data_IF_478945930508
#
_entry.id   IF_478945930508
#
_cell.length_a   1.000
_cell.length_b   1.000
_cell.length_c   1.000
_cell.angle_alpha   90.00
_cell.angle_beta   90.00
_cell.angle_gamma   90.00
#
_symmetry.space_group_name_H-M   'P 1'
#
loop_
_entity.id
_entity.type
_entity.pdbx_description
1 polymer ?
#
# COMPACT_ATOMS: atom_id res chain seq x y z
N UNK A 1 32.52 -4.30 10.99
CA UNK A 1 31.23 -5.16 10.98
C UNK A 1 29.98 -4.31 10.21
N UNK A 2 29.98 -2.68 10.42
CA UNK A 2 29.61 -1.59 9.79
C UNK A 2 30.55 -1.04 9.79
N UNK A 3 31.12 -0.55 11.16
CA UNK A 3 32.25 0.62 10.87
C UNK A 3 33.63 0.07 10.32
N UNK A 4 33.88 -1.00 10.21
CA UNK A 4 35.19 -2.04 9.40
C UNK A 4 35.98 -1.10 8.00
N UNK A 5 36.80 -1.51 7.38
CA UNK A 5 37.36 -0.47 6.33
C UNK A 5 36.94 -1.86 5.47
N UNK A 6 37.24 -2.98 6.05
CA UNK A 6 37.16 -4.75 5.15
C UNK A 6 35.66 -5.08 6.16
N UNK A 7 34.59 -5.78 4.63
CA UNK A 7 33.86 -6.89 5.38
C UNK A 7 34.65 -8.08 6.37
N UNK A 8 34.37 -8.34 6.93
CA UNK A 8 34.38 -9.53 7.92
C UNK A 8 33.58 -10.59 7.65
N UNK A 9 34.58 -12.08 7.51
CA UNK A 9 33.96 -13.02 6.93
C UNK A 9 33.85 -13.59 5.78
N UNK A 10 33.07 -14.61 5.35
CA UNK A 10 32.45 -15.11 3.89
C UNK A 10 31.01 -14.61 3.04
N UNK A 11 31.46 -14.09 2.29
CA UNK A 11 30.46 -13.12 1.56
C UNK A 11 28.98 -14.45 1.92
N UNK A 12 29.34 -15.73 1.42
CA UNK A 12 28.18 -16.45 1.50
C UNK A 12 27.83 -16.95 3.05
N UNK A 13 28.36 -16.41 4.17
CA UNK A 13 27.22 -16.21 5.50
C UNK A 13 26.73 -14.99 5.52
N UNK A 14 27.04 -13.88 4.58
CA UNK A 14 26.48 -12.54 4.73
C UNK A 14 25.32 -12.93 3.96
N UNK A 15 24.94 -13.25 3.07
CA UNK A 15 24.09 -13.70 2.49
C UNK A 15 22.93 -14.92 3.00
N UNK A 16 23.88 -15.95 3.73
CA UNK A 16 22.66 -16.77 4.90
C UNK A 16 22.03 -15.45 5.48
N UNK A 17 22.34 -14.93 5.98
CA UNK A 17 21.70 -13.99 7.25
C UNK A 17 20.47 -13.21 6.38
N UNK A 18 20.79 -12.73 5.36
CA UNK A 18 19.93 -11.66 4.20
C UNK A 18 18.37 -13.13 4.35
N UNK A 19 19.17 -14.22 3.57
CA UNK A 19 18.42 -15.47 3.26
C UNK A 19 17.72 -15.73 4.52
N UNK A 20 18.13 -15.33 5.48
CA UNK A 20 17.28 -16.01 6.98
C UNK A 20 16.46 -15.00 7.45
N UNK A 21 16.39 -13.83 7.40
CA UNK A 21 15.72 -12.50 7.75
C UNK A 21 14.38 -12.70 6.58
N UNK A 22 14.90 -12.78 5.46
CA UNK A 22 13.96 -12.77 4.47
C UNK A 22 12.90 -13.81 5.08
N UNK A 23 13.75 -14.85 5.18
CA UNK A 23 12.95 -16.10 5.56
C UNK A 23 11.56 -15.84 6.75
N UNK A 24 12.13 -15.67 7.61
CA UNK A 24 11.84 -15.12 8.50
C UNK A 24 10.49 -14.29 8.64
N UNK A 25 10.80 -13.22 7.49
CA UNK A 25 9.63 -12.28 7.52
C UNK A 25 8.26 -13.09 6.43
N UNK A 26 8.61 -13.75 5.46
CA UNK A 26 8.01 -14.27 4.58
C UNK A 26 6.80 -15.48 5.92
N UNK A 27 7.79 -16.65 6.53
CA UNK A 27 6.97 -17.39 7.03
C UNK A 27 6.54 -16.60 7.99
N UNK A 28 6.75 -15.66 8.33
CA UNK A 28 5.64 -14.92 9.33
C UNK A 28 4.34 -14.79 8.79
N UNK A 29 4.17 -14.13 7.30
CA UNK A 29 2.75 -14.01 6.57
C UNK A 29 1.22 -14.86 6.98
N UNK A 30 1.71 -15.83 7.07
CA UNK A 30 0.55 -16.67 7.14
C UNK A 30 0.56 -16.95 8.63
N UNK A 31 1.19 -16.19 9.41
CA UNK A 31 0.64 -16.13 11.04
C UNK A 31 0.42 -14.87 11.30
N UNK A 32 0.52 -13.89 10.75
CA UNK A 32 0.39 -12.27 11.35
C UNK A 32 -0.73 -12.21 11.60
N UNK A 33 -2.16 -11.98 10.82
CA UNK A 33 -3.24 -11.97 11.63
C UNK A 33 -3.19 -12.94 13.27
N UNK A 34 -3.06 -14.54 13.31
CA UNK A 34 -3.52 -15.01 14.31
C UNK A 34 -2.23 -13.82 15.34
N UNK A 35 -0.96 -13.20 15.19
CA UNK A 35 -0.28 -12.58 16.02
C UNK A 35 -0.97 -11.66 16.39
N UNK A 36 -1.40 -10.31 15.43
CA UNK A 36 -2.16 -9.41 15.53
C UNK A 36 -3.41 -9.78 16.56
N UNK A 37 -4.29 -10.26 16.66
CA UNK A 37 -5.43 -11.37 17.16
C UNK A 37 -5.06 -11.02 18.12
N UNK A 38 -3.83 -11.83 18.61
CA UNK A 38 -3.48 -12.55 19.75
C UNK A 38 -2.67 -11.36 21.29
N UNK A 39 -1.95 -10.66 20.18
CA UNK A 39 -1.09 -9.10 20.62
C UNK A 39 -1.93 -8.47 21.24
N UNK A 40 -3.77 -8.12 19.96
CA UNK A 40 -4.57 -7.04 20.67
C UNK A 40 -5.07 -7.41 21.82
N UNK A 41 -5.17 -8.78 22.07
CA UNK A 41 -6.20 -9.27 22.89
C UNK A 41 -5.39 -9.12 24.44
N UNK A 42 -4.26 -9.60 24.10
CA UNK A 42 -3.29 -9.63 25.52
C UNK A 42 -2.77 -7.89 26.06
N UNK A 43 -2.30 -7.49 25.14
CA UNK A 43 -1.62 -5.85 25.64
C UNK A 43 -1.99 -4.91 24.63
N UNK A 44 -3.36 -5.18 24.27
CA UNK A 44 -3.53 -4.60 23.29
C UNK A 44 -2.63 -4.20 21.92
N UNK A 45 -3.38 -3.37 20.73
CA UNK A 45 -2.99 -2.79 19.24
C UNK A 45 -1.84 -2.37 19.32
N UNK A 46 -1.57 -0.80 20.54
CA UNK A 46 -0.63 -0.34 20.78
C UNK A 46 0.92 -0.85 21.06
N UNK A 47 0.72 -2.03 21.16
CA UNK A 47 1.61 -2.49 21.63
C UNK A 47 3.22 -2.78 20.80
N UNK A 48 2.27 -2.72 19.23
CA UNK A 48 3.15 -2.88 18.15
C UNK A 48 3.92 -2.01 17.73
N UNK A 49 3.28 -0.70 17.89
CA UNK A 49 4.11 0.67 18.39
C UNK A 49 5.31 0.97 19.59
N UNK A 50 5.18 0.17 20.62
CA UNK A 50 5.91 0.30 21.63
C UNK A 50 6.94 -0.56 21.27
N UNK A 51 6.79 -2.17 20.51
CA UNK A 51 7.84 -2.63 20.74
C UNK A 51 8.36 -2.20 19.35
N UNK A 52 8.21 -1.18 18.39
CA UNK A 52 9.30 -0.57 17.61
C UNK A 52 9.47 0.54 17.94
N UNK A 53 9.71 1.06 19.00
CA UNK A 53 9.94 2.17 19.61
C UNK A 53 11.49 2.30 20.18
N UNK A 54 11.22 0.76 20.86
CA UNK A 54 12.01 -0.03 21.72
C UNK A 54 13.34 -0.54 20.42
N UNK A 55 12.63 -1.22 19.59
CA UNK A 55 13.61 -1.26 18.66
C UNK A 55 14.41 -0.20 17.56
N UNK A 56 14.42 0.74 17.71
CA UNK A 56 14.73 2.42 17.04
C UNK A 56 15.85 2.48 18.36
N UNK A 57 15.35 2.64 19.62
CA UNK A 57 15.88 3.06 21.01
C UNK A 57 17.16 2.13 21.00
N UNK A 58 16.84 0.47 20.90
CA UNK A 58 17.89 -0.13 20.56
C UNK A 58 19.15 0.06 19.82
N UNK A 59 18.70 0.53 18.43
CA UNK A 59 19.48 0.57 17.35
C UNK A 59 20.15 1.89 17.49
N UNK A 60 19.57 2.98 18.38
CA UNK A 60 20.16 4.00 18.66
C UNK A 60 21.64 4.07 20.01
N UNK A 61 20.80 3.37 21.01
CA UNK A 61 22.29 3.10 21.56
C UNK A 61 23.11 2.12 21.54
N UNK A 62 22.81 1.60 20.02
CA UNK A 62 24.14 0.64 19.59
C UNK A 62 24.85 1.46 18.64
N UNK A 63 24.49 2.46 18.07
CA UNK A 63 24.89 3.39 17.00
C UNK A 63 26.21 4.22 18.02
N UNK A 64 25.38 4.66 19.32
CA UNK A 64 25.74 5.71 20.21
C UNK A 64 27.31 4.94 20.69
N UNK A 65 26.92 3.62 21.50
CA UNK A 65 27.96 3.08 21.59
C UNK A 65 28.97 2.90 20.91
N UNK A 66 28.69 2.22 19.01
CA UNK A 66 29.82 2.17 18.48
C UNK A 66 30.44 3.57 18.08
N UNK A 67 29.93 4.73 18.10
CA UNK A 67 30.61 5.93 17.88
C UNK A 67 32.02 5.90 19.66
N UNK A 68 30.67 5.82 20.82
CA UNK A 68 32.06 6.28 21.82
C UNK A 68 33.35 4.92 22.00
N UNK A 69 32.99 3.49 21.44
CA UNK A 69 34.25 2.91 21.37
C UNK A 69 35.21 3.45 20.41
N UNK A 70 35.17 3.85 19.30
CA UNK A 70 36.06 4.44 18.51
C UNK A 70 36.89 5.39 18.77
N UNK A 71 36.80 6.50 19.88
CA UNK A 71 37.43 7.33 20.49
C UNK A 71 37.52 8.35 19.62
N UNK A 72 36.48 8.28 18.10
CA UNK A 72 36.65 9.21 17.30
C UNK A 72 35.59 10.14 17.17
N UNK A 73 35.84 11.27 17.08
CA UNK A 73 34.79 12.57 16.84
C UNK A 73 33.55 12.37 15.76
N UNK A 74 32.89 12.03 16.19
CA UNK A 74 31.25 11.88 15.38
C UNK A 74 31.15 13.68 14.93
N UNK A 75 31.56 13.16 13.57
CA UNK A 75 31.00 15.10 13.34
C UNK A 75 29.81 15.87 13.79
N UNK A 76 29.64 16.70 14.10
CA UNK A 76 28.19 17.48 14.43
C UNK A 76 27.29 16.86 13.09
N UNK A 77 27.94 17.35 11.95
CA UNK A 77 26.93 16.88 10.84
C UNK A 77 26.43 15.27 10.74
N UNK A 78 27.28 14.33 11.41
CA UNK A 78 26.66 12.84 11.44
C UNK A 78 25.53 12.52 12.30
N UNK A 79 26.27 13.21 13.67
CA UNK A 79 25.52 12.88 14.83
C UNK A 79 24.04 14.08 14.32
N UNK A 80 23.99 15.41 13.64
CA UNK A 80 22.87 15.63 13.24
C UNK A 80 21.76 14.76 11.96
N UNK A 81 22.17 14.52 10.95
CA UNK A 81 21.73 13.53 9.97
C UNK A 81 21.32 12.33 10.99
N UNK A 82 21.59 11.88 11.78
CA UNK A 82 21.20 10.67 12.51
C UNK A 82 19.82 10.53 13.37
N UNK A 83 20.43 11.82 14.20
CA UNK A 83 19.24 12.59 14.70
C UNK A 83 17.90 12.92 14.31
N UNK A 84 18.30 13.42 12.94
CA UNK A 84 17.13 13.70 12.01
C UNK A 84 16.20 12.37 11.39
N UNK A 85 17.21 11.70 11.02
CA UNK A 85 16.90 10.12 10.26
C UNK A 85 16.04 9.37 11.60
N UNK A 86 16.59 9.38 13.07
CA UNK A 86 15.55 8.72 14.07
C UNK A 86 14.16 9.62 14.33
N UNK A 87 14.59 10.64 14.48
CA UNK A 87 13.27 11.61 14.36
C UNK A 87 12.23 11.54 13.32
N UNK A 88 12.52 11.18 12.02
CA UNK A 88 11.82 10.74 10.82
C UNK A 88 11.18 9.61 11.27
N UNK A 89 12.06 8.34 11.30
CA UNK A 89 11.75 7.07 11.48
C UNK A 89 10.42 6.97 12.33
N UNK A 90 10.84 8.14 13.52
CA UNK A 90 9.32 8.19 14.92
C UNK A 90 8.42 8.56 14.79
N UNK A 91 8.86 9.87 13.70
CA UNK A 91 7.06 10.20 13.02
C UNK A 91 6.14 8.98 11.94
N UNK A 92 7.59 8.54 11.54
CA UNK A 92 6.47 7.54 10.13
C UNK A 92 6.23 6.84 11.34
N UNK A 93 6.50 6.61 11.81
CA UNK A 93 5.71 5.18 13.17
C UNK A 93 4.75 5.84 13.75
N UNK A 94 4.88 6.62 14.48
CA UNK A 94 3.83 7.02 15.03
C UNK A 94 2.28 8.02 14.10
N UNK A 95 3.01 8.32 12.91
CA UNK A 95 1.75 8.44 11.77
C UNK A 95 0.67 6.99 11.64
N UNK A 96 1.22 6.45 11.65
CA UNK A 96 0.63 4.98 11.37
C UNK A 96 -0.02 4.33 12.50
N UNK A 97 0.29 5.26 13.66
CA UNK A 97 -1.08 4.67 14.81
C UNK A 97 -2.50 4.13 14.86
N UNK A 98 -2.88 4.36 14.00
CA UNK A 98 -4.57 4.12 13.44
C UNK A 98 -4.15 2.54 13.57
N UNK A 99 -3.01 2.35 12.30
CA UNK A 99 -2.67 0.75 12.18
C UNK A 99 -1.15 0.37 12.72
N UNK A 100 -1.18 0.60 13.77
CA UNK A 100 0.47 0.06 14.60
C UNK A 100 0.84 -0.73 14.19
N UNK A 101 0.51 -2.09 13.87
CA UNK A 101 1.44 -3.28 13.67
C UNK A 101 1.66 -2.77 12.22
N UNK A 102 1.30 -2.04 11.66
CA UNK A 102 2.32 -1.37 9.88
C UNK A 102 3.78 -0.49 10.73
N UNK A 103 3.59 -0.61 11.18
CA UNK A 103 5.02 0.11 11.66
C UNK A 103 6.39 -0.81 11.93
N UNK A 104 5.89 -1.83 12.35
CA UNK A 104 6.85 -3.06 12.91
C UNK A 104 7.70 -3.58 11.33
N UNK A 105 6.91 -2.93 9.93
CA UNK A 105 7.64 -3.15 8.95
C UNK A 105 8.93 -2.02 8.90
N UNK A 106 9.19 -1.14 9.61
CA UNK A 106 10.57 -0.36 9.92
C UNK A 106 11.61 -1.08 10.38
N UNK A 107 10.86 -1.98 11.43
CA UNK A 107 11.73 -2.59 11.77
C UNK A 107 12.81 -3.75 11.44
N UNK A 108 11.43 -4.47 10.40
CA UNK A 108 11.50 -6.05 9.31
C UNK A 108 12.76 -5.36 8.27
N UNK A 109 11.87 -4.43 7.91
CA UNK A 109 12.76 -3.68 6.44
C UNK A 109 14.53 -2.89 6.32
N UNK A 110 14.40 -2.30 7.72
CA UNK A 110 15.35 -1.49 8.53
C UNK A 110 16.67 -2.30 8.47
N UNK A 111 15.76 -3.57 9.30
CA UNK A 111 17.33 -4.90 9.52
C UNK A 111 17.65 -5.55 8.51
N UNK A 112 16.69 -5.77 7.78
CA UNK A 112 17.05 -6.26 6.22
C UNK A 112 17.98 -5.33 5.06
N UNK A 113 17.64 -4.31 5.39
CA UNK A 113 18.55 -2.88 4.72
C UNK A 113 20.52 -3.16 5.44
N UNK A 114 20.13 -3.05 6.59
CA UNK A 114 21.74 -3.45 7.11
C UNK A 114 22.36 -4.57 6.76
N UNK A 115 21.69 -5.76 6.12
CA UNK A 115 21.99 -7.30 5.97
C UNK A 115 22.04 -6.90 4.73
N UNK A 116 21.60 -6.84 4.03
CA UNK A 116 22.01 -6.06 2.57
C UNK A 116 23.40 -5.35 2.24
N UNK A 117 23.33 -4.38 3.10
CA UNK A 117 24.45 -3.43 2.66
C UNK A 117 25.80 -4.09 3.21
N UNK A 118 25.79 -5.14 4.17
CA UNK A 118 26.62 -5.81 4.76
C UNK A 118 27.42 -7.33 3.99
N UNK A 119 26.05 -7.55 3.40
CA UNK A 119 26.25 -8.77 2.25
C UNK A 119 27.37 -7.89 0.66
N UNK A 120 26.23 -7.01 0.25
CA UNK A 120 26.80 -6.07 -1.13
C UNK A 120 27.99 -5.94 -0.41
N UNK A 121 28.63 -5.29 0.30
CA UNK A 121 30.04 -4.74 0.40
C UNK A 121 31.22 -5.44 0.58
N UNK A 122 30.79 -6.97 0.34
CA UNK A 122 31.62 -8.11 -0.71
C UNK A 122 32.02 -7.94 -1.71
N UNK A 123 31.56 -7.48 -2.57
CA UNK A 123 31.32 -6.83 -3.96
C UNK A 123 31.42 -5.65 -4.18
N UNK A 124 30.89 -4.55 -3.82
CA UNK A 124 30.92 -3.37 -3.98
C UNK A 124 31.70 -2.38 -2.43
N UNK A 125 32.23 -1.17 -3.24
CA UNK A 125 33.04 -0.67 -2.10
C UNK A 125 32.98 1.15 -2.94
N UNK A 126 31.83 1.01 -3.77
CA UNK A 126 31.29 2.08 -3.98
C UNK A 126 30.08 2.63 -3.88
N UNK A 127 29.58 3.79 -3.83
CA UNK A 127 28.22 4.52 -3.66
C UNK A 127 27.16 3.95 -3.96
N UNK A 128 27.78 2.81 -5.48
CA UNK A 128 26.29 2.23 -6.07
C UNK A 128 25.43 1.29 -4.91
N UNK A 129 26.38 1.16 -3.87
CA UNK A 129 25.61 -0.19 -2.97
C UNK A 129 24.83 0.53 -2.32
N UNK A 130 24.43 1.76 -2.34
CA UNK A 130 23.17 2.04 -1.28
C UNK A 130 21.75 1.97 -1.98
N UNK A 131 22.11 2.29 -3.24
CA UNK A 131 20.80 2.36 -4.19
C UNK A 131 20.67 0.61 -4.88
N UNK A 132 21.70 0.26 -4.68
CA UNK A 132 21.63 -1.06 -4.86
C UNK A 132 20.88 -2.06 -3.75
N UNK A 133 21.76 -1.56 -2.61
CA UNK A 133 20.73 -2.26 -1.54
C UNK A 133 19.20 -1.77 -1.25
N UNK A 134 18.84 -0.77 -1.80
CA UNK A 134 17.72 -0.31 -1.47
C UNK A 134 16.56 -0.54 -2.61
N UNK A 135 17.44 -0.84 -4.39
CA UNK A 135 16.07 -1.45 -5.13
C UNK A 135 16.20 -3.04 -4.40
N UNK A 136 17.22 -3.56 -4.03
CA UNK A 136 16.80 -5.37 -3.56
C UNK A 136 16.29 -5.56 -2.80
N UNK A 137 16.37 -4.43 -1.61
CA UNK A 137 14.79 -4.03 -0.64
C UNK A 137 13.79 -3.81 -0.88
N UNK A 138 13.47 -3.21 -1.63
CA UNK A 138 12.60 -2.78 -2.38
C UNK A 138 11.80 -3.89 -3.31
N UNK A 139 12.35 -4.92 -3.82
CA UNK A 139 12.19 -5.89 -4.73
C UNK A 139 11.62 -6.82 -3.48
N UNK A 140 12.47 -7.45 -2.77
CA UNK A 140 11.80 -8.19 -1.53
C UNK A 140 10.52 -7.90 -0.65
N UNK A 141 10.35 -6.10 -0.76
CA UNK A 141 9.02 -5.81 -0.21
C UNK A 141 7.87 -5.61 -1.06
N UNK A 142 8.31 -5.88 -1.94
CA UNK A 142 7.29 -6.29 -3.43
C UNK A 142 6.80 -7.52 -2.76
N UNK A 143 7.38 -8.01 -3.03
CA UNK A 143 7.50 -9.99 -3.19
C UNK A 143 6.73 -10.40 -1.87
N UNK A 144 7.16 -9.35 -0.80
CA UNK A 144 6.34 -9.74 0.68
C UNK A 144 4.72 -9.41 0.42
N UNK A 145 4.44 -8.66 -0.46
CA UNK A 145 2.73 -8.02 -0.67
C UNK A 145 2.67 -9.28 -1.82
N UNK A 146 3.12 -9.66 -2.52
CA UNK A 146 2.41 -10.48 -4.05
C UNK A 146 2.53 -12.43 -2.95
N UNK A 147 3.23 -12.03 -2.05
CA UNK A 147 2.91 -13.43 -1.09
C UNK A 147 1.60 -13.15 -0.11
N UNK A 148 1.37 -12.04 0.26
CA UNK A 148 0.66 -11.45 1.11
C UNK A 148 -0.88 -11.89 0.02
N UNK A 149 -0.63 -11.12 -1.20
CA UNK A 149 -2.12 -11.16 -1.83
C UNK A 149 -2.30 -12.68 -2.36
N UNK A 150 -1.38 -13.68 -2.36
CA UNK A 150 -1.90 -15.16 -2.42
C UNK A 150 -2.06 -16.03 -0.96
N UNK A 151 -2.17 -15.25 0.51
CA UNK A 151 -1.90 -15.77 1.60
C UNK A 151 -3.55 -15.33 2.01
N UNK A 152 -4.56 -16.32 2.25
CA UNK A 152 -6.08 -16.52 2.80
C UNK A 152 -5.86 -15.01 3.86
N UNK A 153 -6.89 -14.20 3.99
CA UNK A 153 -7.10 -13.51 5.39
C UNK A 153 -5.60 -12.34 5.09
N UNK A 154 -5.21 -11.93 4.10
CA UNK A 154 -4.31 -11.25 3.72
C UNK A 154 -4.71 -10.26 2.58
N UNK A 155 -4.23 -9.08 2.95
CA UNK A 155 -4.26 -8.24 2.27
C UNK A 155 -3.07 -7.31 1.29
N UNK A 156 -2.94 -7.59 -0.58
CA UNK A 156 -2.00 -6.44 -1.05
C UNK A 156 -2.10 -5.05 -0.51
N UNK A 157 -1.62 -4.24 -0.28
CA UNK A 157 -1.59 -2.77 -0.04
C UNK A 157 -0.35 -2.29 -0.80
N UNK A 158 -0.66 -1.72 -1.97
CA UNK A 158 1.00 -0.71 -2.55
C UNK A 158 1.81 0.39 -1.44
N UNK A 159 0.71 0.59 -0.29
CA UNK A 159 0.97 1.33 1.14
C UNK A 159 2.39 0.81 1.30
N UNK A 160 1.99 -1.05 1.83
CA UNK A 160 2.97 -1.31 2.60
C UNK A 160 4.25 -1.87 1.40
N UNK A 161 4.41 -1.72 -0.03
CA UNK A 161 5.32 -1.83 -0.66
C UNK A 161 6.50 -0.41 -0.52
N UNK A 162 5.65 0.85 -0.19
CA UNK A 162 6.21 2.12 -0.25
C UNK A 162 6.71 1.94 1.07
N UNK A 163 5.80 1.24 2.24
CA UNK A 163 6.36 1.58 3.76
C UNK A 163 7.88 0.82 3.47
N UNK A 164 8.09 0.03 3.12
CA UNK A 164 9.29 -1.53 2.78
C UNK A 164 10.10 -0.69 2.31
N UNK A 165 10.10 -0.06 1.24
CA UNK A 165 10.72 0.73 0.48
C UNK A 165 11.36 1.93 1.21
N UNK A 166 10.77 2.59 1.83
CA UNK A 166 11.33 3.59 2.74
C UNK A 166 12.20 3.39 3.95
N UNK A 167 11.63 2.11 4.47
CA UNK A 167 12.55 1.87 5.36
C UNK A 167 13.59 1.26 5.32
N UNK A 168 14.24 0.65 4.14
CA UNK A 168 15.10 0.60 3.38
C UNK A 168 16.14 1.36 2.84
N UNK A 169 15.22 2.26 2.03
CA UNK A 169 16.55 3.56 1.44
C UNK A 169 16.31 4.51 2.65
N UNK A 170 15.44 4.98 3.55
CA UNK A 170 16.08 5.71 4.92
C UNK A 170 17.28 5.05 5.48
N UNK A 171 17.36 3.71 5.96
CA UNK A 171 18.65 3.13 6.37
C UNK A 171 19.74 3.46 5.54
N UNK A 172 19.50 3.45 4.20
CA UNK A 172 20.33 3.26 3.36
C UNK A 172 21.08 4.79 3.58
N UNK A 173 20.26 5.86 3.70
CA UNK A 173 20.62 7.09 3.47
C UNK A 173 20.97 7.57 4.91
N UNK A 174 20.85 6.97 5.94
CA UNK A 174 21.72 7.11 7.50
C UNK A 174 23.12 6.35 7.14
N UNK A 175 23.52 5.42 6.62
CA UNK A 175 24.86 4.43 6.49
C UNK A 175 25.50 5.73 5.39
N UNK A 176 24.95 6.01 4.12
CA UNK A 176 25.75 6.74 3.60
C UNK A 176 25.99 8.05 4.08
N UNK A 177 25.22 9.15 4.76
CA UNK A 177 25.99 10.37 5.69
C UNK A 177 25.73 10.24 7.20
N UNK A 178 25.05 9.38 7.45
CA UNK A 178 25.83 9.52 9.20
C UNK A 178 26.49 8.74 9.61
N UNK A 179 26.17 7.49 9.41
CA UNK A 179 27.35 6.30 9.87
C UNK A 179 28.85 6.35 9.12
N UNK A 180 28.73 6.87 7.55
CA UNK A 180 29.79 7.16 6.61
C UNK A 180 30.95 5.96 6.57
N UNK A 181 30.57 4.41 6.52
CA UNK A 181 31.05 3.19 6.96
C UNK A 181 32.65 3.74 5.63
N UNK A 182 33.47 2.70 6.71
CA UNK A 182 35.19 3.01 5.68
C UNK A 182 34.81 2.18 4.74
N UNK A 183 35.77 2.40 3.42
CA UNK A 183 35.95 1.37 2.12
C UNK A 183 34.78 1.99 1.30
N UNK A 184 34.24 2.71 1.46
CA UNK A 184 32.86 3.16 0.75
C UNK A 184 33.27 4.77 -0.20
N UNK A 185 33.91 4.43 -1.03
CA UNK A 185 34.26 5.93 -1.57
C UNK A 185 34.57 5.50 -3.15
N UNK A 186 34.48 7.03 -4.00
CA UNK A 186 34.92 7.24 -5.74
C UNK A 186 33.29 7.24 -5.94
N UNK A 187 33.69 7.09 -7.44
CA UNK A 187 32.42 7.28 -8.33
C UNK A 187 32.22 5.60 -8.47
N UNK A 188 30.37 5.53 -8.98
CA UNK A 188 29.80 4.26 -9.07
C UNK A 188 30.70 3.31 -10.31
N UNK A 189 31.01 1.95 -10.06
CA UNK A 189 31.99 1.58 -10.64
C UNK A 189 30.83 0.66 -11.87
N UNK A 190 31.38 -0.39 -12.93
CA UNK A 190 30.93 -0.93 -13.44
C UNK A 190 30.22 -1.99 -13.36
N UNK A 191 30.61 -2.39 -12.81
CA UNK A 191 29.88 -3.61 -11.39
C UNK A 191 29.05 -3.00 -10.69
N UNK A 192 29.07 -2.03 -9.96
CA UNK A 192 27.94 -1.59 -9.10
C UNK A 192 27.08 -1.13 -9.83
N UNK A 193 26.92 -0.11 -11.36
CA UNK A 193 25.81 -0.08 -12.26
C UNK A 193 25.30 -1.05 -12.86
N UNK A 194 26.23 -2.49 -13.16
CA UNK A 194 25.48 -3.97 -13.80
C UNK A 194 24.72 -4.30 -12.43
N UNK A 195 24.95 -4.10 -11.15
CA UNK A 195 23.90 -4.38 -10.01
C UNK A 195 22.87 -3.94 -9.72
N UNK A 196 23.13 -2.75 -9.61
CA UNK A 196 21.68 -1.97 -9.58
C UNK A 196 20.95 -1.73 -10.86
N UNK A 197 21.20 -2.23 -11.97
CA UNK A 197 20.45 -2.21 -13.27
C UNK A 197 19.50 -3.43 -13.32
N UNK A 198 20.20 -4.50 -12.59
CA UNK A 198 19.61 -5.53 -12.45
C UNK A 198 18.43 -5.67 -11.03
N UNK A 199 18.86 -5.18 -9.83
CA UNK A 199 18.12 -4.73 -9.28
C UNK A 199 17.14 -4.09 -9.56
N UNK A 200 17.09 -3.06 -10.36
CA UNK A 200 16.15 -2.24 -10.89
C UNK A 200 15.06 -3.05 -11.98
N UNK A 201 15.79 -3.42 -12.99
CA UNK A 201 15.06 -4.52 -13.75
C UNK A 201 13.81 -5.45 -12.76
N UNK A 202 14.15 -5.89 -11.44
CA UNK A 202 13.74 -6.73 -10.83
C UNK A 202 12.62 -6.48 -9.87
N UNK A 203 12.35 -4.84 -9.58
CA UNK A 203 11.80 -3.94 -9.04
C UNK A 203 10.28 -3.85 -10.42
N UNK A 204 11.19 -3.42 -11.25
CA UNK A 204 10.55 -2.84 -12.23
C UNK A 204 9.24 -4.06 -12.49
N UNK A 205 9.89 -5.47 -13.15
CA UNK A 205 9.03 -6.37 -13.58
C UNK A 205 8.09 -6.73 -12.03
N UNK A 206 8.72 -6.99 -11.00
CA UNK A 206 7.46 -6.90 -10.24
C UNK A 206 6.14 -5.84 -9.63
N UNK A 207 6.86 -4.69 -10.12
CA UNK A 207 5.73 -3.23 -10.42
C UNK A 207 5.08 -3.89 -11.33
N UNK A 208 5.23 -3.80 -12.60
CA UNK A 208 4.99 -4.93 -13.88
C UNK A 208 3.51 -5.65 -13.81
N UNK A 209 4.30 -6.50 -12.83
CA UNK A 209 2.87 -7.77 -12.31
C UNK A 209 1.99 -7.10 -11.67
N UNK A 210 2.09 -6.09 -10.28
CA UNK A 210 1.61 -5.86 -9.10
C UNK A 210 0.07 -5.26 -9.90
N UNK A 211 0.93 -4.21 -11.30
CA UNK A 211 -0.15 -2.97 -11.84
C UNK A 211 -0.98 -4.11 -12.92
N UNK A 212 -0.73 -5.35 -13.36
CA UNK A 212 -0.94 -5.85 -14.26
C UNK A 212 -1.95 -6.78 -13.97
N UNK A 213 -1.77 -7.15 -12.62
CA UNK A 213 -2.37 -7.94 -11.68
C UNK A 213 -4.04 -7.21 -11.55
N UNK A 214 -5.35 -6.91 -12.22
CA UNK A 214 -6.51 -6.30 -12.60
C UNK A 214 -7.46 -7.96 -12.71
N UNK A 215 -8.36 -7.47 -12.54
CA UNK A 215 -9.60 -8.07 -12.17
C UNK A 215 -9.70 -9.28 -13.51
N UNK A 216 -9.51 -8.71 -14.49
CA UNK A 216 -9.69 -9.20 -15.70
C UNK A 216 -8.63 -9.90 -15.65
N UNK A 217 -7.22 -9.65 -15.46
CA UNK A 217 -6.37 -10.60 -16.12
C UNK A 217 -6.49 -11.91 -14.94
N UNK A 218 -6.74 -11.99 -13.23
CA UNK A 218 -6.75 -12.59 -12.23
C UNK A 218 -7.86 -13.46 -12.97
N UNK A 219 -9.25 -13.35 -13.44
CA UNK A 219 -10.36 -13.82 -13.69
C UNK A 219 -9.78 -14.71 -15.12
N UNK A 220 -9.04 -14.16 -16.09
CA UNK A 220 -8.18 -15.18 -16.94
C UNK A 220 -7.60 -16.25 -17.00
N UNK A 221 -6.85 -15.90 -15.93
CA UNK A 221 -5.51 -16.69 -14.97
C UNK A 221 -6.58 -18.22 -14.31
N UNK A 222 -7.36 -17.42 -13.80
CA UNK A 222 -8.46 -18.75 -12.68
C UNK A 222 -8.90 -19.28 -14.09
N UNK A 223 -9.05 -19.38 -15.58
CA UNK A 223 -9.19 -20.60 -16.20
C UNK A 223 -8.51 -21.33 -16.83
N UNK A 224 -7.23 -21.24 -16.19
CA UNK A 224 -6.55 -22.07 -16.15
C UNK A 224 -5.65 -22.83 -14.79
N UNK A 225 -5.96 -21.96 -14.06
CA UNK A 225 -5.29 -21.99 -12.66
C UNK A 225 -6.27 -22.15 -11.69
N UNK A 226 -7.10 -23.19 -11.61
CA UNK A 226 -8.06 -23.24 -10.01
C UNK A 226 -7.58 -22.44 -8.95
N UNK A 227 -6.31 -22.17 -8.76
CA UNK A 227 -5.80 -21.91 -7.04
C UNK A 227 -6.17 -20.25 -7.32
N UNK A 228 -6.21 -19.73 -8.63
CA UNK A 228 -6.34 -18.33 -8.69
C UNK A 228 -7.48 -17.53 -8.60
N UNK A 229 -8.81 -18.41 -8.57
CA UNK A 229 -10.19 -18.39 -8.37
C UNK A 229 -10.52 -18.02 -6.60
N UNK A 230 -9.40 -18.65 -5.79
CA UNK A 230 -9.49 -18.57 -4.95
C UNK A 230 -9.20 -17.20 -4.29
N UNK A 231 -8.18 -16.49 -5.35
CA UNK A 231 -7.87 -14.90 -4.62
C UNK A 231 -9.22 -13.60 -4.70
N UNK A 232 -9.47 -13.52 -3.06
CA UNK A 232 -10.72 -12.64 -2.84
C UNK A 232 -10.40 -11.29 -3.25
N UNK A 233 -9.51 -10.83 -3.78
CA UNK A 233 -8.58 -9.32 -4.08
C UNK A 233 -7.87 -9.37 -4.76
N UNK A 234 -8.10 -8.15 -5.76
CA UNK A 234 -6.72 -8.10 -6.42
C UNK A 234 -6.01 -6.30 -6.37
N UNK A 235 -4.42 -6.41 -7.14
CA UNK A 235 -3.69 -5.73 -6.53
C UNK A 235 -4.13 -4.69 -6.81
N UNK A 236 -4.81 -4.46 -8.47
CA UNK A 236 -5.19 -3.04 -8.64
C UNK A 236 -6.59 -3.63 -9.46
N UNK A 237 -6.94 -2.28 -9.43
CA UNK A 237 -8.13 -1.72 -9.53
C UNK A 237 -8.18 -0.77 -10.28
N UNK A 238 -8.64 -0.05 -11.81
CA UNK A 238 -8.27 1.26 -12.30
C UNK A 238 -9.90 1.85 -12.33
N UNK A 239 -10.00 3.09 -12.39
CA UNK A 239 -11.54 3.48 -12.86
C UNK A 239 -11.61 5.15 -13.29
N UNK A 240 -12.45 5.92 -12.41
CA UNK A 240 -12.87 6.88 -13.05
C UNK A 240 -13.33 8.32 -11.60
N UNK A 241 -12.31 9.26 -11.51
CA UNK A 241 -12.44 10.05 -11.03
C UNK A 241 -13.52 10.91 -11.25
N UNK A 242 -15.16 11.02 -10.48
CA UNK A 242 -16.15 11.80 -11.31
C UNK A 242 -16.39 13.01 -10.35
N UNK A 243 -16.00 14.30 -10.50
CA UNK A 243 -16.43 15.23 -9.97
C UNK A 243 -17.77 15.79 -10.74
N UNK A 244 -18.77 16.32 -9.92
CA UNK A 244 -19.89 16.97 -9.84
C UNK A 244 -19.94 18.02 -8.69
N UNK A 245 -20.07 19.08 -9.34
CA UNK A 245 -20.16 21.05 -8.61
C UNK A 245 -20.88 21.08 -8.01
N UNK A 246 -22.62 20.37 -7.81
CA UNK A 246 -23.47 20.10 -7.04
C UNK A 246 -23.29 19.21 -5.73
N UNK A 247 -22.58 18.07 -6.06
CA UNK A 247 -22.53 16.41 -5.20
C UNK A 247 -21.41 16.99 -4.22
N UNK A 248 -20.03 16.80 -5.41
CA UNK A 248 -18.76 16.53 -4.83
C UNK A 248 -17.87 15.42 -5.71
N UNK A 249 -17.36 14.74 -5.34
CA UNK A 249 -15.78 13.94 -5.67
C UNK A 249 -16.51 12.40 -5.29
N UNK A 250 -16.95 11.69 -6.30
CA UNK A 250 -16.74 10.01 -6.03
C UNK A 250 -16.09 8.99 -7.07
N UNK A 251 -15.96 7.95 -7.03
CA UNK A 251 -15.40 6.45 -7.74
C UNK A 251 -16.30 6.14 -8.14
N UNK A 252 -15.87 5.75 -9.51
CA UNK A 252 -16.48 4.56 -10.06
C UNK A 252 -16.02 3.55 -11.42
N UNK A 253 -15.71 2.42 -11.17
CA UNK A 253 -14.80 1.64 -12.39
C UNK A 253 -15.72 1.81 -13.96
N UNK A 254 -16.72 2.59 -14.34
CA UNK A 254 -17.41 3.21 -14.96
C UNK A 254 -17.20 4.54 -15.66
N UNK A 255 -16.94 5.00 -16.44
CA UNK A 255 -16.69 6.62 -16.78
C UNK A 255 -17.96 6.98 -17.19
N UNK A 256 -18.49 8.50 -16.91
CA UNK A 256 -19.96 8.67 -16.24
C UNK A 256 -20.87 8.54 -17.55
N UNK A 257 -20.33 8.78 -18.74
CA UNK A 257 -21.43 7.96 -19.57
C UNK A 257 -21.70 6.83 -20.20
N UNK A 258 -20.81 6.26 -19.27
CA UNK A 258 -21.06 4.28 -19.43
C UNK A 258 -22.13 4.59 -17.97
N UNK A 259 -21.60 4.86 -17.18
CA UNK A 259 -22.65 4.61 -15.58
C UNK A 259 -23.73 4.79 -16.34
N UNK A 260 -24.29 6.14 -16.65
CA UNK A 260 -25.64 6.57 -16.98
C UNK A 260 -26.55 5.42 -18.24
N UNK A 261 -25.55 5.16 -19.12
CA UNK A 261 -25.97 4.06 -20.49
C UNK A 261 -26.29 2.92 -19.66
N UNK A 262 -25.67 2.24 -18.50
CA UNK A 262 -26.10 1.04 -17.89
C UNK A 262 -27.18 0.73 -17.04
N UNK A 263 -26.82 2.64 -16.47
CA UNK A 263 -27.92 2.59 -14.91
C UNK A 263 -29.63 2.58 -16.42
N UNK A 264 -29.40 3.52 -17.71
CA UNK A 264 -30.94 3.39 -18.33
C UNK A 264 -30.83 2.09 -18.80
N UNK A 265 -29.91 1.29 -19.01
CA UNK A 265 -30.52 -0.10 -20.25
C UNK A 265 -30.75 -1.26 -19.06
N UNK A 266 -30.04 -0.89 -17.73
CA UNK A 266 -29.90 -2.59 -16.77
C UNK A 266 -30.08 -1.75 -15.34
N UNK A 267 -30.89 -0.81 -15.45
CA UNK A 267 -31.22 -0.27 -13.80
C UNK A 267 -32.49 -1.03 -13.43
N UNK A 268 -33.51 -1.18 -14.48
CA UNK A 268 -34.15 -1.90 -13.54
C UNK A 268 -34.10 -3.26 -13.05
N UNK A 269 -33.16 -4.05 -13.75
CA UNK A 269 -33.02 -5.45 -13.56
C UNK A 269 -32.02 -5.73 -12.37
N UNK A 270 -30.94 -4.55 -12.16
CA UNK A 270 -30.52 -4.20 -11.01
C UNK A 270 -31.63 -4.06 -9.70
N UNK A 271 -32.29 -3.35 -10.20
CA UNK A 271 -33.21 -2.37 -8.71
C UNK A 271 -34.02 -3.80 -8.36
N UNK A 272 -34.38 -5.03 -9.32
CA UNK A 272 -34.61 -6.07 -9.42
C UNK A 272 -34.00 -7.04 -7.98
N UNK A 273 -32.65 -6.88 -8.59
CA UNK A 273 -31.39 -7.96 -7.75
C UNK A 273 -31.25 -7.61 -6.51
N UNK A 274 -30.92 -6.17 -6.39
CA UNK A 274 -30.98 -5.27 -4.71
C UNK A 274 -32.18 -5.49 -3.91
N UNK A 275 -33.24 -5.52 -4.54
CA UNK A 275 -34.63 -5.43 -3.66
C UNK A 275 -34.08 -7.08 -3.51
N UNK A 276 -33.76 -7.92 -3.04
CA UNK A 276 -33.32 -9.18 -2.69
C UNK A 276 -32.32 -9.15 -1.21
N UNK A 277 -31.13 -8.08 -1.30
CA UNK A 277 -30.34 -7.44 -0.49
C UNK A 277 -30.92 -6.74 0.54
N UNK A 278 -31.50 -7.02 1.70
CA UNK A 278 -31.84 -5.94 2.65
C UNK A 278 -31.30 -6.65 4.18
N UNK A 279 -31.05 -7.88 4.25
CA UNK A 279 -29.65 -7.44 5.32
C UNK A 279 -28.42 -7.60 5.25
N UNK A 280 -27.76 -7.17 6.28
CA UNK A 280 -26.59 -7.15 6.72
C UNK A 280 -25.31 -8.57 6.28
N UNK A 281 -26.11 -9.66 6.29
CA UNK A 281 -25.45 -10.73 5.90
C UNK A 281 -25.99 -11.06 4.15
N UNK A 282 -26.90 -10.91 4.11
CA UNK A 282 -27.01 -10.74 2.26
C UNK A 282 -26.23 -9.48 1.79
N UNK A 283 -25.96 -8.57 2.26
CA UNK A 283 -25.18 -7.59 1.98
C UNK A 283 -23.74 -7.92 1.27
N UNK A 284 -23.63 -9.08 2.51
CA UNK A 284 -21.98 -9.54 2.56
C UNK A 284 -21.76 -11.20 1.56
N UNK A 285 -22.80 -11.15 1.43
CA UNK A 285 -23.04 -12.84 0.43
C UNK A 285 -23.29 -11.75 -0.68
N UNK A 286 -23.72 -11.16 -1.11
CA UNK A 286 -23.97 -10.16 -2.22
C UNK A 286 -22.41 -9.60 -2.90
N UNK A 287 -21.79 -9.00 -2.22
CA UNK A 287 -20.51 -8.29 -2.61
C UNK A 287 -19.18 -9.37 -3.15
N UNK A 288 -19.63 -10.94 -1.91
CA UNK A 288 -19.00 -12.17 -2.51
C UNK A 288 -19.22 -13.11 -4.29
N UNK A 289 -20.26 -12.74 -4.31
CA UNK A 289 -21.15 -13.53 -5.31
C UNK A 289 -21.14 -12.68 -6.31
N UNK A 290 -21.17 -11.46 -6.44
CA UNK A 290 -21.03 -10.22 -7.80
C UNK A 290 -20.16 -9.61 -7.59
N UNK A 291 -18.97 -10.07 -8.32
CA UNK A 291 -17.82 -9.41 -8.33
C UNK A 291 -17.65 -7.93 -9.03
N UNK A 292 -17.28 -6.70 -8.33
CA UNK A 292 -17.11 -5.52 -9.15
C UNK A 292 -17.09 -5.10 -10.18
N UNK A 293 -16.03 -6.30 -10.69
CA UNK A 293 -15.58 -5.95 -12.18
C UNK A 293 -16.32 -6.67 -12.84
N UNK A 294 -17.09 -7.74 -12.55
CA UNK A 294 -18.18 -8.11 -13.67
C UNK A 294 -19.55 -7.39 -13.72
N UNK A 295 -20.17 -7.30 -12.75
CA UNK A 295 -21.51 -6.21 -12.43
C UNK A 295 -21.03 -4.72 -11.63
N UNK A 296 -20.22 -3.72 -12.13
CA UNK A 296 -19.66 -2.52 -11.22
C UNK A 296 -21.25 -1.50 -11.07
N UNK A 297 -21.82 -1.22 -11.95
CA UNK A 297 -23.30 -0.96 -12.01
C UNK A 297 -24.10 -1.45 -10.47
N UNK A 298 -24.52 -2.55 -10.34
CA UNK A 298 -25.10 -3.13 -9.31
C UNK A 298 -24.19 -3.20 -8.06
N UNK A 299 -23.25 -3.19 -8.12
CA UNK A 299 -22.03 -3.47 -6.69
C UNK A 299 -21.86 -1.73 -6.04
N UNK A 300 -21.12 -1.18 -6.97
CA UNK A 300 -21.01 0.09 -6.49
C UNK A 300 -22.50 1.32 -5.93
N UNK A 301 -24.11 0.85 -6.88
CA UNK A 301 -25.02 1.43 -6.29
C UNK A 301 -25.16 1.14 -5.20
N UNK A 302 -25.09 -0.39 -4.63
CA UNK A 302 -25.48 -1.77 -3.44
C UNK A 302 -24.77 -1.18 -2.32
N UNK A 303 -23.62 -0.21 -2.91
CA UNK A 303 -22.46 0.38 -1.44
C UNK A 303 -23.05 1.33 -0.90
N UNK A 304 -22.77 1.86 -1.98
CA UNK A 304 -23.39 3.73 -1.91
C UNK A 304 -24.60 3.57 -1.47
N UNK A 305 -25.38 3.05 -1.47
CA UNK A 305 -27.48 3.03 -0.48
C UNK A 305 -27.12 2.23 0.76
N UNK A 306 -25.99 1.08 0.99
CA UNK A 306 -25.53 0.33 2.17
C UNK A 306 -24.58 1.66 3.61
N UNK A 307 -23.97 2.81 2.28
CA UNK A 307 -23.13 4.00 3.03
C UNK A 307 -24.20 5.29 3.24
N UNK A 308 -25.03 5.51 2.82
CA UNK A 308 -26.34 6.50 2.49
C UNK A 308 -27.22 6.04 3.89
N UNK A 309 -27.68 4.76 3.72
CA UNK A 309 -28.59 4.66 5.10
C UNK A 309 -27.99 4.16 6.27
N UNK A 310 -26.91 3.79 6.51
CA UNK A 310 -26.16 3.47 8.03
C UNK A 310 -25.76 5.33 8.09
N UNK A 311 -24.85 5.94 7.19
CA UNK A 311 -25.02 7.32 8.22
C UNK A 311 -26.08 7.86 8.13
N UNK A 312 -26.93 8.01 7.10
CA UNK A 312 -28.64 8.33 8.06
C UNK A 312 -28.86 8.04 9.06
N UNK A 313 -28.48 6.58 9.68
CA UNK A 313 -29.20 5.93 10.59
C UNK A 313 -28.46 6.61 11.92
N UNK A 314 -27.04 6.88 11.31
CA UNK A 314 -26.22 7.76 12.76
C UNK A 314 -26.61 9.40 12.83
N UNK A 315 -27.00 9.42 11.81
CA UNK A 315 -27.60 11.04 11.90
C UNK A 315 -28.51 10.97 13.13
N UNK A 316 -29.88 10.46 12.57
CA UNK A 316 -30.96 10.28 13.92
C UNK A 316 -30.19 9.64 14.90
N UNK A 317 -29.66 8.93 15.08
CA UNK A 317 -29.57 8.80 16.89
C UNK A 317 -28.16 9.40 17.32
N UNK A 318 -27.57 10.07 16.76
CA UNK A 318 -26.48 11.12 17.26
C UNK A 318 -27.13 12.04 18.23
N UNK A 319 -26.30 12.04 19.27
CA UNK A 319 -26.51 13.08 21.02
C UNK A 319 -25.93 14.19 20.66
N UNK A 320 -25.16 14.67 19.32
CA UNK A 320 -25.13 16.01 19.46
C UNK A 320 -24.90 16.38 18.16
N UNK A 321 -24.83 18.10 17.69
CA UNK A 321 -25.61 18.49 16.65
C UNK A 321 -24.67 18.60 15.56
N UNK A 322 -23.42 18.74 15.80
CA UNK A 322 -22.37 18.59 14.89
C UNK A 322 -22.13 17.14 14.05
N UNK A 323 -22.51 16.04 15.09
CA UNK A 323 -21.81 14.79 14.68
C UNK A 323 -23.22 14.56 13.94
N UNK A 324 -24.52 14.83 14.64
CA UNK A 324 -25.43 14.23 13.58
C UNK A 324 -25.88 15.16 11.87
N UNK A 325 -25.03 16.76 12.12
CA UNK A 325 -25.00 17.44 10.84
C UNK A 325 -23.78 16.64 10.10
N UNK A 326 -22.98 16.22 10.51
CA UNK A 326 -21.53 15.31 9.94
C UNK A 326 -22.10 14.10 9.35
N UNK A 327 -22.92 13.53 9.77
CA UNK A 327 -23.60 11.91 9.68
C UNK A 327 -24.58 12.46 8.14
N UNK A 328 -25.35 13.15 8.51
CA UNK A 328 -26.26 13.72 7.39
C UNK A 328 -26.22 14.02 6.62
N UNK A 329 -25.04 15.17 6.35
CA UNK A 329 -23.90 15.51 5.19
C UNK A 329 -23.69 14.35 4.58
N UNK A 330 -23.31 12.62 5.14
CA UNK A 330 -22.66 12.05 4.10
C UNK A 330 -23.88 11.37 3.48
N UNK A 331 -24.74 11.15 4.45
CA UNK A 331 -25.93 10.41 4.13
C UNK A 331 -26.81 11.03 2.70
N UNK A 332 -26.88 12.55 2.96
CA UNK A 332 -27.14 13.51 1.86
C UNK A 332 -26.49 13.40 0.55
N UNK A 333 -24.97 13.31 0.66
CA UNK A 333 -24.18 13.68 -0.49
C UNK A 333 -24.27 11.78 -1.42
N UNK A 334 -24.23 11.09 -0.42
CA UNK A 334 -24.44 9.49 -1.37
C UNK A 334 -25.89 9.53 -1.63
N UNK A 335 -27.05 9.58 -1.41
CA UNK A 335 -28.43 10.03 -1.91
C UNK A 335 -28.19 10.66 -3.59
N UNK A 336 -27.74 12.10 -3.39
CA UNK A 336 -27.26 12.49 -4.74
C UNK A 336 -26.85 11.88 -5.72
N UNK A 337 -25.28 11.19 -5.16
CA UNK A 337 -25.05 10.51 -6.11
C UNK A 337 -25.78 9.62 -6.85
N UNK A 338 -26.60 8.89 -6.12
CA UNK A 338 -27.87 7.47 -6.37
C UNK A 338 -28.77 8.20 -7.03
N UNK A 339 -29.82 9.48 -6.81
CA UNK A 339 -30.23 10.02 -7.64
C UNK A 339 -29.60 10.51 -8.90
N UNK A 340 -28.80 10.87 -9.18
CA UNK A 340 -28.21 11.62 -10.62
C UNK A 340 -27.57 10.21 -11.20
N UNK A 341 -26.94 9.44 -10.85
CA UNK A 341 -26.07 8.29 -11.73
C UNK A 341 -26.54 7.27 -11.57
N UNK A 342 -27.76 6.76 -10.72
CA UNK A 342 -28.16 5.61 -10.63
C UNK A 342 -29.57 5.39 -10.37
N UNK A 343 -29.89 6.51 -10.90
CA UNK A 343 -31.67 6.76 -10.88
C UNK A 343 -32.40 6.06 -11.20
N UNK A 344 -31.90 5.02 -12.44
CA UNK A 344 -33.29 3.84 -13.12
C UNK A 344 -32.71 3.03 -11.88
N UNK A 345 -31.88 2.72 -11.31
CA UNK A 345 -31.57 1.77 -10.37
C UNK A 345 -32.50 2.12 -8.88
N UNK A 346 -32.22 3.39 -8.83
CA UNK A 346 -32.72 3.76 -7.26
C UNK A 346 -34.15 3.62 -7.16
N UNK A 347 -35.05 4.31 -8.18
CA UNK A 347 -36.46 4.65 -8.25
C UNK A 347 -37.32 3.63 -8.12
N UNK A 348 -37.32 2.05 -8.95
CA UNK A 348 -37.82 1.03 -8.67
C UNK A 348 -37.13 0.17 -8.20
N UNK A 349 -35.93 0.32 -6.97
CA UNK A 349 -35.87 -0.32 -6.15
C UNK A 349 -36.67 -0.16 -4.72
N UNK A 350 -36.66 -0.73 -3.68
CA UNK A 350 -37.19 -0.70 -2.32
C UNK A 350 -36.62 0.64 -1.29
N UNK A 351 -35.01 0.86 -2.04
CA UNK A 351 -34.19 1.93 -1.23
C UNK A 351 -34.36 3.05 -1.79
N UNK A 352 -35.41 3.09 -2.58
CA UNK A 352 -35.83 4.91 -2.78
C UNK A 352 -36.29 5.47 -1.44
N UNK A 353 -35.80 6.65 -1.09
CA UNK A 353 -36.68 6.96 0.14
C UNK A 353 -37.69 8.32 -0.43
N UNK A 354 -38.53 8.43 0.43
CA UNK A 354 -39.24 9.10 0.21
C UNK A 354 -39.18 10.57 0.45
N UNK A 355 -39.79 11.43 -0.07
CA UNK A 355 -39.71 12.94 0.30
C UNK A 355 -39.01 13.49 1.41
N UNK A 356 -40.32 13.23 2.14
CA UNK A 356 -40.16 13.60 4.01
C UNK A 356 -38.85 13.41 4.45
N UNK A 357 -38.22 12.03 4.38
CA UNK A 357 -36.61 11.32 4.39
C UNK A 357 -35.44 12.24 4.15
N UNK A 358 -35.58 12.75 2.59
CA UNK A 358 -34.25 13.47 1.98
C UNK A 358 -34.72 14.55 2.89
N UNK A 359 -35.91 15.31 2.80
CA UNK A 359 -35.54 16.79 3.44
C UNK A 359 -35.20 16.64 5.05
N UNK A 360 -35.79 15.76 5.08
CA UNK A 360 -35.10 15.99 6.90
C UNK A 360 -33.41 15.66 7.26
N UNK A 361 -33.15 14.89 6.21
CA UNK A 361 -31.65 14.50 5.90
C UNK A 361 -30.83 15.80 5.66
N UNK A 362 -31.63 16.55 4.88
CA UNK A 362 -31.06 17.85 3.94
C UNK A 362 -31.04 18.91 5.45
N UNK A 363 -32.23 19.12 5.76
CA UNK A 363 -32.03 19.40 7.28
C UNK A 363 -31.12 19.67 8.16
N UNK A 364 -30.66 18.39 8.23
CA UNK A 364 -29.63 18.05 9.30
C UNK A 364 -28.38 18.91 8.77
N UNK A 365 -28.26 18.49 7.81
CA UNK A 365 -26.84 18.43 6.81
C UNK A 365 -26.33 20.09 6.74
N UNK A 366 -26.68 20.85 7.94
CA UNK A 366 -26.21 22.03 8.28
C UNK A 366 -25.25 22.54 7.23
N UNK A 367 -24.06 22.37 6.92
CA UNK A 367 -22.66 22.56 6.61
C UNK A 367 -22.85 22.49 5.14
N UNK A 368 -22.01 23.62 4.16
CA UNK A 368 -21.90 23.60 2.91
C UNK A 368 -20.46 22.85 3.22
N UNK A 369 -19.45 21.67 2.68
CA UNK A 369 -18.32 21.53 2.52
C UNK A 369 -17.86 20.55 1.16
N UNK A 370 -16.73 20.17 1.11
CA UNK A 370 -16.14 19.61 -0.21
C UNK A 370 -16.91 18.36 0.48
N UNK A 371 -17.19 17.20 -0.27
CA UNK A 371 -17.42 15.68 -0.26
C UNK A 371 -16.79 15.27 -0.91
N UNK A 372 -15.76 13.76 -0.92
CA UNK A 372 -15.49 13.15 -1.69
C UNK A 372 -15.99 11.77 -0.88
N UNK A 373 -16.95 10.65 -1.52
CA UNK A 373 -17.21 9.43 -1.39
C UNK A 373 -16.14 8.53 -0.58
N UNK A 374 -16.21 7.87 0.37
CA UNK A 374 -15.38 6.64 0.01
C UNK A 374 -15.69 5.14 -0.43
N UNK A 375 -16.74 5.59 -1.26
CA UNK A 375 -16.85 4.06 -2.26
C UNK A 375 -16.02 4.27 -3.13
N UNK A 376 -15.68 2.88 -3.54
CA UNK A 376 -14.10 2.72 -4.50
C UNK A 376 -12.86 3.51 -4.51
N UNK A 377 -12.77 4.49 -3.06
CA UNK A 377 -11.80 5.42 -3.34
C UNK A 377 -10.56 4.51 -3.43
N UNK A 378 -10.33 3.17 -3.54
CA UNK A 378 -8.97 2.90 -3.52
C UNK A 378 -8.99 2.54 -5.02
N UNK A 379 -9.40 2.49 -5.93
CA UNK A 379 -9.43 2.70 -7.50
C UNK A 379 -8.50 3.71 -7.91
N UNK A 380 -7.40 3.63 -8.83
CA UNK A 380 -6.14 4.18 -9.34
C UNK A 380 -6.97 4.49 -10.61
N UNK A 381 -7.17 5.71 -10.24
CA UNK A 381 -8.13 7.13 -11.26
C UNK A 381 -7.16 8.29 -11.76
N UNK A 382 -5.71 8.65 -11.35
CA UNK A 382 -5.19 9.22 -11.60
C UNK A 382 -4.23 9.03 -13.21
N UNK A 383 -4.24 7.71 -13.42
CA UNK A 383 -3.58 7.25 -14.67
C UNK A 383 -4.27 6.16 -15.08
N UNK A 384 -4.36 5.81 -16.53
CA UNK A 384 -5.01 4.55 -16.80
C UNK A 384 -4.12 3.78 -16.90
N UNK A 385 -3.70 2.07 -16.65
CA UNK A 385 -3.07 1.11 -16.50
C UNK A 385 -2.21 1.02 -17.54
N UNK A 386 -2.34 1.53 -19.05
CA UNK A 386 -1.60 1.31 -20.22
C UNK A 386 -0.21 2.30 -20.10
N UNK A 387 -0.46 3.07 -19.60
CA UNK A 387 0.77 4.51 -19.73
C UNK A 387 1.27 4.10 -18.31
N UNK A 388 0.94 3.79 -17.32
CA UNK A 388 1.61 3.11 -16.24
C UNK A 388 2.33 1.98 -16.99
N UNK A 389 2.46 1.24 -17.73
CA UNK A 389 2.40 -0.36 -18.31
C UNK A 389 3.73 0.18 -19.36
N UNK A 390 3.56 1.38 -19.81
CA UNK A 390 4.22 1.68 -21.11
C UNK A 390 5.57 2.44 -20.19
N UNK A 391 5.28 2.70 -19.31
CA UNK A 391 6.35 3.40 -18.89
C UNK A 391 7.30 2.58 -17.64
N UNK A 392 6.57 1.84 -17.38
CA UNK A 392 7.55 0.46 -16.58
C UNK A 392 8.47 -0.14 -17.70
N UNK A 393 7.96 -0.89 -18.57
CA UNK A 393 8.53 -1.25 -19.99
C UNK A 393 9.46 -0.44 -20.39
N UNK A 394 9.01 1.02 -20.69
CA UNK A 394 10.66 1.67 -21.09
C UNK A 394 11.72 1.90 -20.09
N UNK A 395 11.46 2.18 -18.75
CA UNK A 395 12.23 1.69 -17.75
C UNK A 395 12.95 0.47 -17.83
N UNK A 396 12.57 -0.53 -18.16
CA UNK A 396 12.92 -1.87 -17.87
C UNK A 396 14.14 -1.58 -18.98
N UNK A 397 13.37 -1.71 -20.14
CA UNK A 397 14.34 -1.57 -21.40
C UNK A 397 15.67 -0.60 -21.62
N UNK A 398 15.11 0.30 -20.37
CA UNK A 398 16.65 1.32 -20.27
C UNK A 398 17.34 0.44 -19.17
N UNK A 399 17.00 0.19 -17.99
CA UNK A 399 17.76 -0.81 -17.36
C UNK A 399 18.51 -2.19 -17.53
N UNK A 400 17.79 -2.47 -19.26
CA UNK A 400 18.35 -3.67 -19.80
C UNK A 400 19.77 -3.23 -20.40
N UNK A 401 19.71 -2.13 -21.21
CA UNK A 401 20.49 -1.79 -21.95
C UNK A 401 22.01 -1.50 -20.94
N UNK A 402 21.60 -0.42 -19.93
CA UNK A 402 22.45 -0.42 -18.63
C UNK A 402 23.11 -1.63 -18.50
N UNK A 403 22.69 -2.73 -18.02
CA UNK A 403 23.50 -3.63 -17.61
C UNK A 403 23.44 -4.32 -18.44
N UNK A 404 23.63 -4.22 -20.23
CA UNK A 404 24.37 -4.70 -21.16
C UNK A 404 25.35 -3.87 -21.55
N UNK A 405 25.48 -2.78 -21.70
CA UNK A 405 26.64 -2.14 -21.10
C UNK A 405 27.70 -1.83 -19.97
N UNK A 406 27.31 -1.78 -19.09
CA UNK A 406 28.24 -2.47 -17.84
C UNK A 406 28.60 -3.52 -18.30
N UNK A 407 28.01 -4.70 -18.51
CA UNK A 407 28.61 -6.11 -18.90
C UNK A 407 29.87 -6.16 -19.38
N UNK A 408 29.16 -5.68 -20.89
CA UNK A 408 30.89 -5.18 -21.63
C UNK A 408 31.90 -4.15 -21.17
N UNK A 409 31.92 -3.60 -20.70
CA UNK A 409 32.81 -2.77 -19.61
C UNK A 409 33.23 -3.63 -18.07
N UNK A 410 32.91 -4.54 -17.75
CA UNK A 410 33.40 -4.93 -16.62
C UNK A 410 33.89 -6.05 -16.88
N UNK A 411 34.13 -7.04 -18.05
CA UNK A 411 34.90 -7.78 -18.40
C UNK A 411 36.48 -7.62 -18.47
N UNK A 412 37.15 -8.33 -18.19
CA UNK A 412 39.10 -7.52 -17.97
C UNK A 412 39.28 -7.67 -19.00
#
# INVERSE_FOLDING_TARGET
MIFDEQPRGRESAAWRWVGFWVATIYLTIPLARIIQETVRDRAGKEAFLWITFLAFAAAAAWIIRAFRRKQGNARPVQIAVLAGMGGLFSWLAWSLRANPEESFHFVQYGMLSVLLFRALRHRLSDPSIYLTATLIGSALGILDELIQWVVPRRYFDFRDIWINAQAVGLVQIALAAGIRPPGIRGRPTWTGLQLFCRAAMAVLLLLLLCVSATPRAVAFLARYLPAAAGLDHVPSEYGHRIEDPRIGVFFSRLPPAELHRQDRERGAATARALNRVRSDDQYRAFLRETPAHLNPLAVEARIHLFRRDRYAGHALWATNREAAAAFARVAFRENQILQHFFSNTLEPSVFAWPEERVRRIQELATEPGPYESAVSRNLITWTPQSRITALLLALLLLAAAGDRLAATRSRP
#
